data_IF_862648093914
#
_entry.id   IF_862648093914
#
_cell.length_a   1.000
_cell.length_b   1.000
_cell.length_c   1.000
_cell.angle_alpha   90.00
_cell.angle_beta   90.00
_cell.angle_gamma   90.00
#
_symmetry.space_group_name_H-M   'P 1'
#
loop_
_entity.id
_entity.type
_entity.pdbx_description
1 polymer ?
#
# COMPACT_ATOMS: atom_id res chain seq x y z
N UNK A 1 -9.84 7.99 -13.18
CA UNK A 1 -10.55 8.71 -11.92
C UNK A 1 -9.97 9.13 -10.91
N UNK A 2 -10.76 10.41 -10.68
CA UNK A 2 -10.23 11.76 -10.02
C UNK A 2 -10.94 11.57 -8.67
N UNK A 3 -10.72 11.31 -7.69
CA UNK A 3 -11.06 11.48 -6.22
C UNK A 3 -10.34 12.80 -5.51
N UNK A 4 -11.44 13.82 -5.19
CA UNK A 4 -11.10 14.87 -4.52
C UNK A 4 -10.82 14.29 -2.90
N UNK A 5 -9.43 14.97 -2.57
CA UNK A 5 -9.44 14.34 -1.13
C UNK A 5 -8.24 15.60 -0.23
N UNK A 6 -8.37 15.89 0.65
CA UNK A 6 -6.82 16.23 1.25
C UNK A 6 -5.86 15.78 1.81
N UNK A 7 -4.97 15.83 1.20
CA UNK A 7 -3.34 14.93 1.96
C UNK A 7 -2.90 15.56 3.67
N UNK A 8 -2.95 14.90 4.24
CA UNK A 8 -2.50 15.34 5.68
C UNK A 8 -1.31 14.31 5.81
N UNK A 9 -0.38 15.46 6.05
CA UNK A 9 1.01 15.08 5.96
C UNK A 9 1.64 15.64 7.51
N UNK A 10 2.04 14.39 8.67
CA UNK A 10 2.55 14.78 9.41
C UNK A 10 4.20 14.69 9.52
N UNK A 11 4.59 15.78 10.19
CA UNK A 11 6.53 15.82 10.05
C UNK A 11 7.12 14.63 11.18
N UNK A 12 8.01 14.29 10.66
CA UNK A 12 8.26 13.53 11.61
C UNK A 12 8.85 13.74 12.86
N UNK A 13 8.66 12.82 14.30
CA UNK A 13 8.65 13.75 15.25
C UNK A 13 10.60 13.67 15.30
N UNK A 14 10.78 14.28 16.09
CA UNK A 14 12.00 14.73 16.37
C UNK A 14 12.57 14.82 18.23
N UNK A 15 13.75 14.82 18.21
CA UNK A 15 13.75 14.70 20.21
C UNK A 15 13.11 16.19 20.97
N UNK A 16 12.98 16.95 19.92
CA UNK A 16 12.30 18.25 20.58
C UNK A 16 11.04 18.36 20.16
N UNK A 17 10.23 17.73 19.66
CA UNK A 17 8.63 17.15 19.30
C UNK A 17 8.20 16.56 20.32
N UNK A 18 9.12 15.51 20.79
CA UNK A 18 8.16 13.89 21.67
C UNK A 18 7.63 13.20 20.52
N UNK A 19 6.43 12.55 20.91
CA UNK A 19 5.19 12.48 20.35
C UNK A 19 5.21 12.92 18.62
N UNK A 20 5.83 13.78 18.54
CA UNK A 20 5.08 15.21 16.90
C UNK A 20 3.84 14.86 17.25
N UNK A 21 3.40 15.80 16.26
CA UNK A 21 1.70 16.17 15.71
C UNK A 21 1.28 14.73 15.70
N UNK A 22 1.36 13.85 15.16
CA UNK A 22 0.66 12.44 15.07
C UNK A 22 0.34 11.71 16.57
N UNK A 23 1.13 11.80 17.47
CA UNK A 23 0.91 11.72 18.71
C UNK A 23 0.03 12.20 19.59
N UNK A 24 -0.08 13.28 19.10
CA UNK A 24 -1.01 14.40 19.76
C UNK A 24 -2.22 14.37 18.93
N UNK A 25 -2.85 14.03 18.00
CA UNK A 25 -4.12 13.45 17.20
C UNK A 25 -4.53 12.18 17.46
N UNK A 26 -3.68 11.17 17.25
CA UNK A 26 -3.70 9.87 16.81
C UNK A 26 -5.18 9.43 17.76
N UNK A 27 -5.55 9.49 18.52
CA UNK A 27 -6.33 9.11 19.28
C UNK A 27 -8.13 10.08 19.08
N UNK A 28 -7.48 11.27 18.84
CA UNK A 28 -8.87 12.56 18.81
C UNK A 28 -9.75 11.94 17.26
N UNK A 29 -8.91 11.31 16.38
CA UNK A 29 -9.42 11.08 15.37
C UNK A 29 -10.80 10.11 15.20
N UNK A 30 -11.02 9.36 16.22
CA UNK A 30 -12.17 8.32 16.24
C UNK A 30 -12.03 7.42 15.39
N UNK A 31 -10.54 6.79 15.53
CA UNK A 31 -10.06 5.80 14.36
C UNK A 31 -10.36 4.20 15.48
N UNK A 32 -11.01 3.17 14.92
CA UNK A 32 -11.27 2.37 15.57
C UNK A 32 -9.65 1.43 15.80
N UNK A 33 -8.57 1.43 15.12
CA UNK A 33 -7.43 0.75 14.56
C UNK A 33 -6.71 2.57 14.33
N UNK A 34 -6.25 3.06 15.64
CA UNK A 34 -5.19 4.56 14.83
C UNK A 34 -3.66 3.90 14.27
N UNK A 35 -3.97 4.61 12.98
CA UNK A 35 -2.29 4.07 12.30
C UNK A 35 -2.22 5.58 11.32
N UNK A 36 -1.32 5.11 10.79
CA UNK A 36 -0.95 5.82 9.01
C UNK A 36 -0.92 4.61 8.34
N UNK A 37 -1.15 5.29 7.02
CA UNK A 37 -2.10 5.98 6.70
C UNK A 37 -3.47 5.72 6.86
N UNK A 38 -4.67 5.99 6.89
CA UNK A 38 -5.82 6.25 7.41
C UNK A 38 -6.71 7.32 6.08
N UNK A 39 -7.83 7.20 6.15
CA UNK A 39 -9.14 7.99 5.42
C UNK A 39 -10.21 8.32 6.18
N UNK A 40 -10.88 9.09 5.84
CA UNK A 40 -12.10 9.81 6.72
C UNK A 40 -12.78 10.52 5.29
N UNK A 41 -14.35 9.67 5.20
CA UNK A 41 -15.29 10.06 4.50
C UNK A 41 -16.43 10.58 5.08
N UNK A 42 -16.58 11.78 5.88
CA UNK A 42 -17.54 12.31 6.38
C UNK A 42 -17.76 11.74 7.87
N UNK A 43 -18.66 10.53 8.17
CA UNK A 43 -18.90 9.38 9.08
C UNK A 43 -17.88 7.77 9.11
N UNK A 44 -18.02 7.70 8.35
CA UNK A 44 -16.95 6.67 7.76
C UNK A 44 -15.10 6.81 7.85
N UNK A 45 -14.19 6.13 8.54
CA UNK A 45 -13.41 5.97 9.01
C UNK A 45 -12.73 4.49 8.72
N UNK A 46 -11.41 4.72 7.93
CA UNK A 46 -10.59 3.32 7.60
C UNK A 46 -9.06 3.61 7.93
N UNK A 47 -8.47 2.46 8.13
CA UNK A 47 -7.35 2.66 8.59
C UNK A 47 -6.66 1.31 7.71
N UNK A 48 -5.39 1.33 7.51
CA UNK A 48 -4.62 0.07 6.68
C UNK A 48 -4.47 0.56 5.05
N UNK A 49 -3.30 0.55 4.70
CA UNK A 49 -2.99 1.22 3.13
C UNK A 49 -3.86 0.19 2.27
N UNK A 50 -3.87 -1.22 1.87
CA UNK A 50 -4.64 -1.44 1.51
C UNK A 50 -5.68 -2.00 1.62
N UNK A 51 -6.16 -1.95 2.54
CA UNK A 51 -8.12 -1.76 2.96
C UNK A 51 -8.49 -0.11 2.73
N UNK A 52 -7.63 1.27 2.85
CA UNK A 52 -8.54 2.07 2.05
C UNK A 52 -8.24 2.03 0.97
N UNK A 53 -7.12 1.47 0.36
CA UNK A 53 -7.19 1.50 -1.48
C UNK A 53 -8.30 0.53 -1.84
N UNK A 54 -8.22 -0.84 -1.32
CA UNK A 54 -9.93 -1.55 -2.12
C UNK A 54 -11.31 -0.67 -1.58
N UNK A 55 -11.35 0.35 -0.63
CA UNK A 55 -12.32 0.84 0.01
C UNK A 55 -12.84 2.23 -1.24
N UNK A 56 -11.99 2.61 -1.71
CA UNK A 56 -11.61 3.63 -2.80
C UNK A 56 -11.60 2.88 -4.15
N UNK A 57 -11.39 1.81 -4.30
CA UNK A 57 -11.65 1.12 -5.33
C UNK A 57 -13.09 0.80 -5.60
N UNK A 58 -13.55 0.62 -4.81
CA UNK A 58 -14.71 -0.46 -4.53
C UNK A 58 -15.78 0.68 -4.63
N UNK A 59 -15.59 1.72 -4.13
CA UNK A 59 -16.51 3.47 -3.97
C UNK A 59 -16.48 3.65 -5.58
N UNK A 60 -15.80 3.87 -6.06
CA UNK A 60 -15.18 5.08 -7.40
C UNK A 60 -15.33 4.43 -8.65
N UNK A 61 -14.57 3.17 -8.99
CA UNK A 61 -14.74 2.39 -9.90
C UNK A 61 -14.13 0.58 -9.77
N UNK A 62 -15.23 -0.09 -8.93
CA UNK A 62 -15.46 -1.46 -8.99
C UNK A 62 -14.63 -2.43 -9.44
N UNK A 63 -14.68 -2.17 -11.05
CA UNK A 63 -13.88 -2.87 -12.22
C UNK A 63 -12.72 -2.87 -12.19
N UNK A 64 -11.81 -2.00 -11.50
CA UNK A 64 -10.48 -1.88 -11.15
C UNK A 64 -10.04 -3.10 -10.62
N UNK A 65 -10.94 -3.95 -9.37
CA UNK A 65 -10.37 -4.78 -8.41
C UNK A 65 -10.59 -6.04 -9.36
N UNK A 66 -11.10 -6.34 -10.27
CA UNK A 66 -11.74 -7.42 -10.79
C UNK A 66 -12.82 -7.85 -11.00
N UNK A 67 -13.91 -8.02 -12.32
CA UNK A 67 -14.83 -8.28 -12.38
C UNK A 67 -15.55 -9.58 -11.87
N UNK A 68 -14.42 -10.50 -11.82
CA UNK A 68 -15.06 -11.97 -11.48
C UNK A 68 -14.61 -12.07 -9.80
N UNK A 69 -15.22 -13.24 -9.13
CA UNK A 69 -14.46 -13.25 -8.13
C UNK A 69 -13.27 -14.37 -7.98
N UNK A 70 -12.85 -14.68 -9.17
CA UNK A 70 -11.47 -15.66 -9.46
C UNK A 70 -10.74 -14.28 -9.65
N UNK A 71 -11.05 -13.15 -10.59
CA UNK A 71 -10.01 -11.72 -10.55
C UNK A 71 -9.72 -11.31 -9.93
N UNK A 72 -10.57 -11.04 -8.70
CA UNK A 72 -10.73 -10.47 -7.28
C UNK A 72 -9.41 -11.23 -6.55
N UNK A 73 -9.74 -12.43 -6.33
CA UNK A 73 -8.97 -13.43 -5.41
C UNK A 73 -7.39 -13.50 -6.22
N UNK A 74 -7.68 -13.66 -7.24
CA UNK A 74 -5.99 -13.27 -8.28
C UNK A 74 -5.41 -11.91 -7.72
N UNK A 75 -6.42 -10.51 -7.53
CA UNK A 75 -5.10 -9.28 -7.35
C UNK A 75 -4.90 -9.09 -6.03
N UNK A 76 -5.69 -10.25 -5.30
CA UNK A 76 -5.39 -9.94 -3.98
C UNK A 76 -3.71 -10.94 -3.65
N UNK A 77 -4.09 -12.15 -4.13
CA UNK A 77 -2.79 -12.72 -4.14
C UNK A 77 -1.40 -12.20 -4.55
N UNK A 78 -1.44 -11.17 -5.58
CA UNK A 78 -0.27 -10.97 -6.47
C UNK A 78 -0.15 -9.53 -5.42
N UNK A 79 -1.25 -8.92 -4.91
CA UNK A 79 -0.96 -7.79 -3.70
C UNK A 79 0.12 -8.64 -2.62
N UNK A 80 -0.46 -9.50 -1.95
CA UNK A 80 0.22 -10.42 -1.01
C UNK A 80 1.75 -10.51 -1.32
N UNK A 81 1.93 -11.17 -2.68
CA UNK A 81 3.25 -11.38 -3.13
C UNK A 81 3.92 -10.16 -3.19
N UNK A 82 3.56 -9.04 -3.62
CA UNK A 82 4.47 -7.93 -3.66
C UNK A 82 4.21 -7.38 -2.02
N UNK A 83 3.63 -7.35 -1.53
CA UNK A 83 3.47 -6.62 -0.10
C UNK A 83 4.62 -7.77 0.59
N UNK A 84 4.83 -9.23 0.52
CA UNK A 84 5.78 -9.61 0.60
C UNK A 84 7.69 -9.15 0.52
N UNK A 85 7.00 -9.09 -0.60
CA UNK A 85 8.49 -8.11 -1.23
C UNK A 85 8.96 -6.86 -1.07
N UNK A 86 8.01 -5.79 -0.81
CA UNK A 86 7.82 -4.57 0.20
C UNK A 86 8.55 -4.76 1.58
N UNK A 87 7.80 -5.70 2.46
CA UNK A 87 8.16 -5.64 4.17
C UNK A 87 9.67 -6.46 3.98
N UNK A 88 10.19 -7.21 3.24
CA UNK A 88 11.64 -7.88 2.61
C UNK A 88 12.54 -6.51 2.56
N UNK A 89 12.22 -5.94 1.97
CA UNK A 89 12.84 -4.41 1.93
C UNK A 89 13.44 -3.73 2.88
N UNK A 90 12.13 -2.96 3.16
CA UNK A 90 11.97 -2.28 4.41
C UNK A 90 12.52 -2.87 5.53
N UNK A 91 12.77 -4.36 5.75
CA UNK A 91 13.23 -4.43 6.64
C UNK A 91 14.71 -4.80 6.38
N UNK A 92 15.22 -5.25 5.36
CA UNK A 92 16.87 -5.15 4.79
C UNK A 92 17.58 -3.10 4.88
N UNK A 93 16.40 -2.41 4.48
CA UNK A 93 17.20 -0.47 4.78
C UNK A 93 17.11 -0.64 6.12
N UNK A 94 15.47 -0.74 7.16
CA UNK A 94 15.60 -0.29 8.57
C UNK A 94 16.24 -0.88 9.81
N UNK A 95 16.90 -2.68 8.88
CA UNK A 95 17.90 -3.02 9.99
C UNK A 95 18.98 -3.22 9.25
N UNK A 96 19.14 -2.49 8.59
CA UNK A 96 20.68 -2.90 7.66
C UNK A 96 21.59 -3.52 8.32
N UNK A 97 22.02 -4.82 7.92
CA UNK A 97 23.32 -5.79 7.66
C UNK A 97 23.76 -6.15 6.38
N UNK A 98 25.09 -6.25 6.43
CA UNK A 98 25.46 -6.72 5.01
C UNK A 98 24.95 -7.94 4.57
N UNK A 99 24.46 -9.22 5.55
CA UNK A 99 23.82 -10.19 5.55
C UNK A 99 22.28 -10.18 4.75
N UNK A 100 21.89 -8.94 5.40
CA UNK A 100 20.55 -9.04 5.63
C UNK A 100 20.40 -8.24 3.70
N UNK A 101 21.43 -7.44 3.70
CA UNK A 101 21.85 -7.09 1.63
C UNK A 101 21.74 -8.22 1.03
N UNK A 102 23.11 -9.00 1.33
CA UNK A 102 23.31 -9.89 0.63
C UNK A 102 21.99 -10.70 0.37
N UNK A 103 21.14 -11.16 1.14
CA UNK A 103 19.87 -12.38 1.51
C UNK A 103 18.74 -11.80 0.33
N UNK A 104 18.76 -10.31 0.73
CA UNK A 104 17.45 -9.89 -0.28
C UNK A 104 18.08 -9.78 -1.95
N UNK A 105 19.27 -9.57 -1.73
CA UNK A 105 19.97 -9.18 -3.29
C UNK A 105 19.77 -10.47 -3.92
N UNK A 106 20.01 -11.43 -3.14
CA UNK A 106 20.16 -13.19 -3.91
C UNK A 106 18.61 -13.79 -3.59
N UNK A 107 17.41 -13.48 -3.13
CA UNK A 107 15.65 -13.64 -3.20
C UNK A 107 15.23 -12.77 -4.22
N UNK A 108 15.36 -11.71 -4.28
CA UNK A 108 14.83 -10.66 -5.02
C UNK A 108 14.60 -11.06 -6.70
N UNK A 109 15.65 -11.44 -7.24
CA UNK A 109 15.38 -12.29 -8.57
C UNK A 109 14.88 -13.12 -8.92
N UNK A 110 14.40 -14.37 -7.55
CA UNK A 110 13.59 -15.22 -7.52
C UNK A 110 12.47 -15.14 -7.79
N UNK A 111 12.00 -13.79 -6.77
CA UNK A 111 10.54 -13.18 -6.09
C UNK A 111 10.14 -12.48 -7.40
N UNK A 112 10.82 -11.81 -8.19
CA UNK A 112 10.51 -11.06 -9.35
C UNK A 112 10.15 -12.13 -10.51
N UNK A 113 11.06 -13.03 -10.71
CA UNK A 113 11.16 -13.68 -11.84
C UNK A 113 9.09 -14.53 -11.76
N UNK A 114 9.47 -15.00 -10.60
CA UNK A 114 7.56 -15.69 -10.12
C UNK A 114 7.07 -14.17 -10.72
N UNK A 115 6.88 -13.24 -10.33
CA UNK A 115 5.71 -12.67 -10.59
C UNK A 115 5.80 -12.12 -12.22
N UNK A 116 7.01 -12.03 -12.70
CA UNK A 116 7.31 -12.01 -14.35
C UNK A 116 6.54 -12.91 -14.82
N UNK A 117 6.54 -14.37 -14.44
CA UNK A 117 5.65 -15.23 -15.11
C UNK A 117 4.47 -15.34 -15.04
N UNK A 118 3.79 -14.56 -13.95
CA UNK A 118 2.95 -14.91 -13.89
C UNK A 118 1.83 -13.38 -14.60
N UNK A 119 2.68 -12.71 -14.69
CA UNK A 119 2.12 -11.28 -15.93
C UNK A 119 2.22 -12.07 -17.44
N UNK A 120 3.00 -12.96 -17.38
CA UNK A 120 3.39 -13.14 -18.82
C UNK A 120 3.70 -12.25 -19.76
N UNK A 121 2.60 -12.02 -20.61
CA UNK A 121 2.40 -11.30 -22.13
C UNK A 121 1.10 -10.36 -21.92
N UNK A 122 0.79 -10.16 -20.34
CA UNK A 122 -0.32 -9.13 -19.97
C UNK A 122 0.26 -8.17 -19.81
N UNK A 123 -1.03 -7.04 -20.07
CA UNK A 123 -0.12 -5.77 -20.03
C UNK A 123 0.24 -4.86 -18.59
N UNK A 124 -1.31 -5.47 -17.51
CA UNK A 124 -1.17 -5.65 -16.01
C UNK A 124 -1.83 -6.80 -15.65
N UNK A 125 -1.59 -6.84 -14.46
CA UNK A 125 -1.49 -8.36 -13.30
C UNK A 125 -2.55 -8.67 -13.65
N UNK A 126 -3.99 -8.11 -14.11
CA UNK A 126 -5.01 -8.20 -14.49
C UNK A 126 -6.05 -8.67 -15.67
N UNK A 127 -4.65 -8.32 -16.55
CA UNK A 127 -4.94 -8.15 -18.27
C UNK A 127 -4.71 -7.37 -18.92
N UNK A 128 -5.55 -6.76 -20.13
CA UNK A 128 -5.14 -6.27 -21.21
C UNK A 128 -5.00 -4.83 -20.90
N UNK A 129 -6.67 -4.03 -19.57
CA UNK A 129 -6.54 -3.31 -19.27
C UNK A 129 -6.42 -2.86 -18.15
N UNK A 130 -6.41 -1.37 -18.22
CA UNK A 130 -5.77 -0.56 -16.91
C UNK A 130 -6.74 0.68 -16.76
N UNK A 131 -7.78 0.81 -17.74
CA UNK A 131 -7.90 2.35 -17.77
C UNK A 131 -7.72 3.44 -16.77
N UNK A 132 -6.29 3.95 -16.48
CA UNK A 132 -6.22 4.89 -16.81
C UNK A 132 -6.71 6.30 -16.23
N UNK A 133 -6.32 6.43 -15.03
CA UNK A 133 -5.85 7.79 -14.06
C UNK A 133 -5.73 7.60 -12.74
N UNK A 134 -5.57 6.74 -12.44
CA UNK A 134 -5.25 6.39 -11.18
C UNK A 134 -4.12 6.89 -9.98
N UNK A 135 -4.62 8.34 -9.91
CA UNK A 135 -3.05 9.02 -9.06
C UNK A 135 -3.46 8.95 -7.43
N UNK A 136 -3.51 7.78 -7.18
CA UNK A 136 -3.21 7.54 -5.60
C UNK A 136 -1.63 7.83 -5.22
N UNK A 137 -1.36 8.85 -4.90
CA UNK A 137 -0.24 8.98 -3.76
C UNK A 137 -0.38 8.57 -2.84
N UNK A 138 -0.37 6.96 -2.59
CA UNK A 138 0.19 6.01 -0.99
C UNK A 138 1.23 6.50 -1.03
N UNK A 139 2.15 7.51 -0.55
CA UNK A 139 3.19 7.49 -0.02
C UNK A 139 3.23 6.58 1.15
N UNK A 140 3.30 5.60 0.83
CA UNK A 140 4.09 4.51 2.02
C UNK A 140 5.42 5.61 2.82
N UNK A 141 5.38 5.70 3.47
CA UNK A 141 6.13 6.53 4.80
C UNK A 141 6.80 5.11 5.02
N UNK A 142 8.16 5.01 4.54
CA UNK A 142 9.11 4.31 5.10
C UNK A 142 9.85 4.98 5.95
N UNK A 143 9.16 5.01 6.84
CA UNK A 143 9.56 5.30 8.31
C UNK A 143 11.23 4.62 8.54
#
# INVERSE_FOLDING_TARGET
MEVDYIDKHYPMPTPETGQGLWGEEKFKLGLDFPNIPYWIDGDFKITESKAILKHVVRMYDPSLFGKTIEEQSRANMVEDVMWDLFVSLTRTCMQYTVELREAFIKETPVKLRQISNFIGSKNWTLGEDVRQNFKLRLQTIMV
#
